data_IF_518397868087
#
_entry.id   IF_518397868087
#
_cell.length_a   1.000
_cell.length_b   1.000
_cell.length_c   1.000
_cell.angle_alpha   90.00
_cell.angle_beta   90.00
_cell.angle_gamma   90.00
#
_symmetry.space_group_name_H-M   'P 1'
#
loop_
_entity.id
_entity.type
_entity.pdbx_description
1 polymer ?
#
# COMPACT_ATOMS: atom_id res chain seq x y z
N UNK A 1 -0.94 7.29 20.23
CA UNK A 1 -1.70 7.03 20.52
C UNK A 1 -2.37 5.73 19.71
N UNK A 2 -3.02 4.61 20.20
CA UNK A 2 -3.90 3.54 19.42
C UNK A 2 -5.48 3.68 19.85
N UNK A 3 -6.28 3.64 18.57
CA UNK A 3 -7.45 3.73 19.35
C UNK A 3 -7.59 1.88 19.95
N UNK A 4 -8.83 1.57 20.91
CA UNK A 4 -8.63 0.77 22.31
C UNK A 4 -10.38 0.37 21.81
N UNK A 5 -11.27 1.34 21.65
CA UNK A 5 -12.88 1.37 21.32
C UNK A 5 -13.49 2.44 21.27
N UNK A 6 -14.60 2.39 21.19
CA UNK A 6 -15.59 3.06 20.49
C UNK A 6 -16.95 3.28 21.04
N UNK A 7 -17.21 4.68 21.47
CA UNK A 7 -19.16 4.32 21.91
C UNK A 7 -19.81 4.88 20.37
N UNK A 8 -20.73 4.31 20.28
CA UNK A 8 -21.61 4.56 19.13
C UNK A 8 -23.07 4.31 19.60
N UNK A 9 -23.67 5.63 19.20
CA UNK A 9 -25.61 5.74 19.08
C UNK A 9 -25.83 5.44 17.89
N UNK A 10 -26.80 4.81 17.85
CA UNK A 10 -27.14 4.42 16.30
C UNK A 10 -26.16 4.13 15.15
N UNK A 11 -26.13 5.06 14.77
CA UNK A 11 -25.44 5.86 12.91
C UNK A 11 -24.36 6.73 13.44
N UNK A 12 -23.95 6.99 14.04
CA UNK A 12 -23.39 7.73 14.89
C UNK A 12 -22.38 7.48 16.22
N UNK A 13 -20.79 7.69 15.85
CA UNK A 13 -19.83 7.88 16.86
C UNK A 13 -19.56 9.21 17.85
N UNK A 14 -20.08 8.58 18.72
CA UNK A 14 -19.84 9.78 19.91
C UNK A 14 -18.10 10.24 20.36
N UNK A 15 -17.74 9.09 20.75
CA UNK A 15 -16.18 9.02 21.26
C UNK A 15 -15.28 7.84 20.96
N UNK A 16 -14.22 8.05 20.88
CA UNK A 16 -13.33 7.03 20.96
C UNK A 16 -12.01 7.04 22.05
N UNK A 17 -11.94 5.74 22.41
CA UNK A 17 -10.71 5.66 23.62
C UNK A 17 -9.62 5.50 22.87
N UNK A 18 -8.41 5.87 23.41
CA UNK A 18 -7.24 6.42 22.34
C UNK A 18 -6.33 5.92 23.90
N UNK A 19 -5.67 4.78 23.78
CA UNK A 19 -4.65 4.14 24.58
C UNK A 19 -3.04 4.62 24.07
N UNK A 20 -2.57 5.31 25.09
CA UNK A 20 -1.03 5.71 24.79
C UNK A 20 -0.01 4.55 24.53
N UNK A 21 1.22 4.39 23.55
CA UNK A 21 1.29 2.60 23.52
C UNK A 21 2.31 2.50 24.29
N UNK A 22 3.08 3.66 25.34
CA UNK A 22 4.46 2.87 25.98
C UNK A 22 3.83 3.73 27.75
N UNK A 23 3.17 4.29 27.98
CA UNK A 23 2.79 4.79 29.39
C UNK A 23 1.29 3.50 29.82
N UNK A 24 0.45 3.18 28.16
CA UNK A 24 -1.18 2.82 28.26
C UNK A 24 -2.03 3.57 29.34
N UNK A 25 -1.59 4.84 29.77
CA UNK A 25 -2.61 5.92 29.93
C UNK A 25 -3.90 5.68 28.90
N UNK A 26 -5.10 6.01 29.06
CA UNK A 26 -6.00 6.31 27.94
C UNK A 26 -7.07 7.75 27.86
N UNK A 27 -7.29 7.79 26.95
CA UNK A 27 -8.00 9.41 26.70
C UNK A 27 -9.31 8.67 26.25
N UNK A 28 -10.00 9.46 26.43
CA UNK A 28 -11.38 9.60 25.77
C UNK A 28 -11.71 10.97 24.84
N UNK A 29 -11.37 10.72 23.30
CA UNK A 29 -11.78 12.08 22.84
C UNK A 29 -12.80 11.73 21.75
N UNK A 30 -13.74 12.83 21.84
CA UNK A 30 -14.93 13.33 21.36
C UNK A 30 -14.54 14.08 20.09
N UNK A 31 -15.79 14.16 19.13
CA UNK A 31 -15.54 14.82 17.31
C UNK A 31 -16.89 15.32 17.13
N UNK A 32 -17.58 16.00 16.12
CA UNK A 32 -18.45 15.60 15.13
C UNK A 32 -18.34 15.15 13.89
N UNK A 33 -17.27 14.60 13.78
CA UNK A 33 -16.80 13.98 12.56
C UNK A 33 -15.26 13.13 13.20
N UNK A 34 -15.42 11.85 12.79
CA UNK A 34 -14.25 11.44 12.67
C UNK A 34 -13.40 10.57 11.60
N UNK A 35 -12.24 11.39 11.04
CA UNK A 35 -11.14 10.41 10.31
C UNK A 35 -11.02 9.32 10.75
N UNK A 36 -11.34 7.73 9.87
CA UNK A 36 -10.52 6.58 9.91
C UNK A 36 -9.22 6.77 8.95
N UNK A 37 -8.01 6.99 9.87
CA UNK A 37 -6.85 7.06 8.92
C UNK A 37 -5.77 5.63 9.39
N UNK A 38 -6.44 4.77 10.23
CA UNK A 38 -5.21 4.02 10.41
C UNK A 38 -5.35 2.77 9.21
N UNK A 39 -4.13 2.19 9.70
CA UNK A 39 -3.38 0.94 8.82
C UNK A 39 -4.29 0.15 8.21
N UNK A 40 -5.36 -0.41 9.11
CA UNK A 40 -6.30 -1.73 8.80
C UNK A 40 -7.22 -1.28 9.26
N UNK A 41 -8.03 -0.27 9.27
CA UNK A 41 -9.21 0.37 9.55
C UNK A 41 -10.19 -0.12 10.72
N UNK A 42 -8.67 0.33 11.75
CA UNK A 42 -9.39 -0.22 13.42
C UNK A 42 -10.58 0.21 14.02
N UNK A 43 -10.50 1.46 13.48
CA UNK A 43 -12.01 1.95 14.17
C UNK A 43 -13.30 1.32 13.35
N UNK A 44 -13.18 0.56 12.42
CA UNK A 44 -14.59 -0.46 11.40
C UNK A 44 -15.18 -1.25 12.77
N UNK A 45 -14.41 -2.31 12.90
CA UNK A 45 -15.06 -3.17 13.98
C UNK A 45 -15.17 -2.64 15.34
N UNK A 46 -14.35 -1.45 16.02
CA UNK A 46 -14.49 -0.95 16.87
C UNK A 46 -16.29 0.29 16.75
N UNK A 47 -16.75 0.75 15.90
CA UNK A 47 -17.60 1.46 15.21
C UNK A 47 -19.04 0.66 15.22
N UNK A 48 -18.41 -0.69 14.51
CA UNK A 48 -19.73 -1.30 13.86
C UNK A 48 -19.55 -0.88 12.85
N UNK A 49 -19.08 -0.30 11.93
CA UNK A 49 -19.09 0.11 10.74
C UNK A 49 -19.24 -1.19 9.60
N UNK A 50 -19.69 -1.42 8.59
CA UNK A 50 -19.77 -2.02 7.67
C UNK A 50 -18.63 -2.80 6.65
N UNK A 51 -18.22 -3.30 6.87
CA UNK A 51 -16.71 -4.03 6.26
C UNK A 51 -16.55 -4.92 5.55
N UNK A 52 -15.66 -5.28 4.39
CA UNK A 52 -15.27 -6.40 3.98
C UNK A 52 -14.00 -6.69 3.74
N UNK A 53 -12.87 -7.65 3.92
CA UNK A 53 -11.65 -8.50 4.31
C UNK A 53 -11.43 -9.67 2.84
N UNK A 54 -10.54 -9.60 2.16
CA UNK A 54 -9.96 -10.30 1.17
C UNK A 54 -10.63 -10.16 -0.01
N UNK A 55 -10.94 -11.11 -0.85
CA UNK A 55 -11.51 -11.08 -2.06
C UNK A 55 -12.82 -11.18 -1.79
N UNK A 56 -13.35 -10.38 -2.57
CA UNK A 56 -14.98 -10.81 -3.03
C UNK A 56 -15.55 -11.32 -3.80
N UNK A 57 -16.56 -11.68 -4.26
CA UNK A 57 -16.87 -13.14 -5.34
C UNK A 57 -17.34 -12.08 -6.49
N UNK A 58 -17.23 -12.37 -7.76
CA UNK A 58 -17.66 -12.54 -8.96
C UNK A 58 -19.08 -12.35 -9.32
N UNK A 59 -19.75 -13.27 -8.17
CA UNK A 59 -21.19 -13.31 -8.16
C UNK A 59 -22.10 -11.84 -7.25
N UNK A 60 -21.07 -11.44 -6.33
CA UNK A 60 -21.59 -10.24 -5.67
C UNK A 60 -21.11 -9.40 -6.53
N UNK A 61 -19.88 -8.46 -7.54
CA UNK A 61 -19.23 -7.75 -7.86
C UNK A 61 -18.82 -8.05 -9.64
N UNK A 62 -19.39 -8.70 -10.01
CA UNK A 62 -19.11 -8.95 -11.52
C UNK A 62 -17.75 -9.07 -11.91
N UNK A 63 -16.89 -8.79 -11.34
CA UNK A 63 -15.31 -8.72 -11.91
C UNK A 63 -14.95 -9.92 -12.40
N UNK A 64 -14.17 -9.67 -13.70
CA UNK A 64 -13.86 -10.89 -14.41
C UNK A 64 -11.92 -11.57 -13.23
N UNK A 65 -11.86 -10.52 -12.67
CA UNK A 65 -10.42 -10.82 -11.59
C UNK A 65 -10.90 -11.49 -10.64
N UNK A 66 -12.04 -10.90 -10.39
CA UNK A 66 -12.20 -11.94 -8.76
C UNK A 66 -12.76 -13.61 -8.84
N UNK A 67 -12.41 -14.21 -7.37
CA UNK A 67 -13.06 -15.44 -8.00
C UNK A 67 -14.29 -16.05 -8.07
N UNK A 68 -15.13 -16.74 -7.63
CA UNK A 68 -15.81 -17.69 -7.71
C UNK A 68 -16.88 -17.45 -6.58
N UNK A 69 -16.14 -17.42 -5.58
CA UNK A 69 -16.80 -17.25 -4.42
C UNK A 69 -15.64 -16.51 -3.02
N UNK A 70 -16.39 -16.10 -2.19
CA UNK A 70 -15.54 -14.56 -1.67
C UNK A 70 -14.75 -15.49 -0.99
N UNK A 71 -13.42 -14.97 -0.13
CA UNK A 71 -12.14 -15.28 0.35
C UNK A 71 -12.24 -14.25 1.28
N UNK A 72 -12.25 -14.38 2.53
CA UNK A 72 -12.15 -13.15 3.31
C UNK A 72 -11.02 -12.97 4.60
N UNK A 73 -10.53 -14.13 3.96
CA UNK A 73 -8.75 -14.28 4.68
C UNK A 73 -7.70 -14.52 3.44
N UNK A 74 -7.92 -14.30 2.71
CA UNK A 74 -6.91 -14.20 1.34
C UNK A 74 -6.82 -12.88 1.40
N UNK A 75 -5.59 -11.91 1.56
CA UNK A 75 -5.27 -11.27 1.60
C UNK A 75 -3.86 -10.46 0.87
N UNK A 76 -3.46 -9.49 0.66
CA UNK A 76 -2.18 -8.85 0.29
C UNK A 76 -1.10 -8.80 0.95
N UNK A 77 0.06 -9.69 0.19
CA UNK A 77 1.65 -10.05 1.37
C UNK A 77 1.80 -8.60 2.01
N UNK A 78 2.58 -8.30 3.01
CA UNK A 78 2.89 -7.66 3.91
C UNK A 78 4.32 -7.66 3.98
N UNK A 79 4.88 -6.35 3.77
CA UNK A 79 6.61 -6.23 3.39
C UNK A 79 7.08 -5.08 4.94
N UNK A 80 8.58 -5.77 5.11
CA UNK A 80 8.94 -4.69 6.32
C UNK A 80 9.96 -4.64 5.71
N UNK A 81 10.32 -3.51 5.06
CA UNK A 81 11.47 -2.88 4.83
C UNK A 81 12.73 -2.59 5.15
N UNK A 82 13.48 -2.16 4.43
CA UNK A 82 14.66 -1.56 5.35
C UNK A 82 15.61 -1.04 4.19
N UNK A 83 16.12 -0.28 4.80
CA UNK A 83 17.31 0.70 4.28
C UNK A 83 18.68 0.50 4.55
N UNK A 84 19.54 0.05 2.89
CA UNK A 84 21.07 -0.34 3.20
C UNK A 84 21.73 0.51 1.88
N UNK A 85 22.89 0.65 2.44
CA UNK A 85 24.47 1.17 1.80
C UNK A 85 25.23 -0.24 1.59
N UNK A 86 26.17 0.24 0.97
CA UNK A 86 27.66 -1.00 0.66
C UNK A 86 29.12 -0.21 0.79
N UNK A 87 29.26 -0.55 2.01
CA UNK A 87 30.61 0.24 1.97
C UNK A 87 32.12 -1.08 1.97
N UNK A 88 33.30 -0.46 1.99
CA UNK A 88 34.34 -1.64 2.40
C UNK A 88 34.00 -2.09 3.77
N UNK A 89 34.96 -3.22 3.66
CA UNK A 89 35.13 -4.52 4.69
C UNK A 89 33.91 -5.72 4.99
N UNK A 90 33.87 -5.98 6.15
CA UNK A 90 33.49 -7.35 6.32
C UNK A 90 32.05 -6.96 7.34
N UNK A 91 30.98 -6.51 7.16
CA UNK A 91 29.78 -5.85 8.36
C UNK A 91 28.76 -7.15 8.85
N UNK A 92 29.20 -8.32 7.61
CA UNK A 92 28.16 -9.70 8.22
C UNK A 92 28.04 -9.70 9.97
N UNK A 93 26.55 -10.03 9.58
CA UNK A 93 26.45 -9.96 11.56
C UNK A 93 26.03 -11.60 11.68
N UNK A 94 25.52 -11.83 12.85
CA UNK A 94 24.62 -12.84 13.06
C UNK A 94 23.67 -13.54 12.47
N UNK A 95 23.72 -15.20 11.94
CA UNK A 95 22.93 -15.56 11.04
C UNK A 95 21.35 -15.07 12.05
N UNK A 96 20.59 -14.88 10.92
CA UNK A 96 19.30 -14.60 11.58
C UNK A 96 18.15 -16.28 11.86
N UNK A 97 17.40 -15.88 13.38
CA UNK A 97 16.78 -17.64 13.60
C UNK A 97 16.03 -18.02 12.67
N UNK A 98 15.47 -17.90 11.56
CA UNK A 98 15.17 -18.71 11.07
C UNK A 98 15.21 -18.63 9.53
N UNK A 99 16.79 -18.09 9.31
CA UNK A 99 17.46 -18.21 8.23
C UNK A 99 16.74 -19.65 7.51
N UNK A 100 17.34 -20.29 7.73
CA UNK A 100 17.15 -21.83 6.95
C UNK A 100 15.63 -22.06 6.51
N UNK A 101 15.07 -21.73 7.44
CA UNK A 101 13.45 -22.12 7.23
C UNK A 101 13.16 -20.74 6.06
N UNK A 102 13.57 -19.63 5.92
CA UNK A 102 13.25 -18.62 4.94
C UNK A 102 14.19 -18.83 3.37
N UNK A 103 15.57 -19.29 3.72
CA UNK A 103 16.42 -19.58 3.00
C UNK A 103 15.87 -21.18 2.02
N UNK A 104 14.90 -21.85 2.75
CA UNK A 104 14.88 -23.27 1.94
C UNK A 104 12.63 -23.22 1.36
N UNK A 105 12.32 -21.88 1.67
CA UNK A 105 11.34 -22.04 1.60
C UNK A 105 10.47 -21.09 -0.24
N UNK A 106 9.82 -21.92 -0.62
CA UNK A 106 9.95 -21.91 -2.16
C UNK A 106 7.75 -22.09 -2.40
N UNK A 107 7.19 -21.09 -2.33
CA UNK A 107 6.02 -21.19 -3.06
C UNK A 107 5.36 -21.61 -4.34
N UNK A 108 4.62 -22.41 -4.12
CA UNK A 108 4.82 -23.11 -5.40
C UNK A 108 4.14 -22.62 -6.59
N UNK A 109 3.77 -20.97 -6.61
CA UNK A 109 3.45 -20.15 -7.68
C UNK A 109 5.02 -19.19 -7.95
N UNK A 110 6.04 -19.22 -6.97
CA UNK A 110 6.76 -18.59 -6.98
C UNK A 110 8.21 -19.33 -8.54
N UNK A 111 8.29 -20.47 -8.98
CA UNK A 111 9.30 -20.72 -9.61
C UNK A 111 9.89 -21.01 -9.58
N UNK A 112 10.66 -21.43 -7.79
CA UNK A 112 12.09 -21.17 -6.45
C UNK A 112 12.06 -20.73 -5.56
N UNK A 113 13.03 -20.73 -4.99
CA UNK A 113 12.93 -20.23 -3.54
C UNK A 113 12.70 -18.48 -3.26
N UNK A 114 11.54 -18.13 -2.57
CA UNK A 114 11.81 -16.74 -1.87
C UNK A 114 12.77 -15.70 -2.02
N UNK A 115 13.85 -16.32 -1.59
CA UNK A 115 14.66 -15.40 -0.79
C UNK A 115 15.42 -15.95 -2.37
N UNK A 116 15.83 -14.84 -3.04
CA UNK A 116 16.34 -15.63 -4.69
C UNK A 116 16.32 -14.31 -5.19
N UNK A 117 17.31 -13.97 -6.32
CA UNK A 117 17.31 -12.59 -7.89
C UNK A 117 16.00 -13.43 -8.56
N UNK A 118 15.49 -14.82 -8.85
CA UNK A 118 14.58 -14.77 -9.60
C UNK A 118 13.32 -14.67 -8.75
N UNK A 119 12.44 -14.50 -9.52
CA UNK A 119 10.86 -14.03 -8.93
C UNK A 119 9.93 -13.86 -10.39
N UNK A 120 8.36 -14.07 -10.57
CA UNK A 120 7.11 -13.97 -11.21
C UNK A 120 7.81 -12.63 -11.43
N UNK A 121 7.78 -12.46 -12.48
CA UNK A 121 7.37 -11.00 -13.37
C UNK A 121 5.87 -10.53 -13.20
N UNK A 122 5.29 -9.80 -12.21
CA UNK A 122 4.16 -8.98 -12.01
C UNK A 122 3.00 -8.74 -13.14
N UNK A 123 3.16 -9.03 -14.65
CA UNK A 123 2.43 -8.96 -15.56
C UNK A 123 2.45 -10.54 -16.65
N UNK A 124 3.36 -11.20 -16.58
CA UNK A 124 3.60 -12.15 -17.13
C UNK A 124 3.50 -13.52 -16.80
N UNK A 125 3.67 -13.60 -15.18
CA UNK A 125 4.16 -14.71 -14.66
C UNK A 125 5.20 -15.37 -14.89
N UNK A 126 5.80 -15.10 -15.93
CA UNK A 126 7.17 -15.69 -15.95
C UNK A 126 8.35 -14.74 -15.07
N UNK A 127 9.14 -16.18 -15.29
CA UNK A 127 10.56 -16.34 -13.91
C UNK A 127 11.29 -15.33 -14.61
N UNK A 128 11.62 -14.20 -14.25
CA UNK A 128 12.93 -13.25 -14.75
C UNK A 128 13.62 -13.19 -13.53
N UNK A 129 14.96 -12.91 -14.09
CA UNK A 129 16.28 -12.62 -13.09
C UNK A 129 16.43 -11.37 -13.04
N UNK A 130 16.44 -10.60 -12.27
CA UNK A 130 16.96 -9.59 -11.47
C UNK A 130 18.42 -9.52 -10.94
N UNK A 131 19.30 -8.29 -11.74
CA UNK A 131 20.49 -7.99 -11.27
C UNK A 131 20.28 -6.64 -9.57
N UNK A 132 21.68 -7.25 -8.93
CA UNK A 132 22.00 -6.42 -8.01
C UNK A 132 23.47 -5.95 -7.69
N UNK A 133 23.32 -4.64 -7.95
CA UNK A 133 24.87 -4.17 -8.41
C UNK A 133 25.03 -2.59 -7.25
N UNK A 134 25.50 -2.90 -6.15
CA UNK A 134 25.64 -1.81 -5.04
C UNK A 134 26.54 0.01 -5.82
N UNK A 135 26.34 0.44 -5.65
CA UNK A 135 27.30 1.72 -5.97
C UNK A 135 27.79 1.89 -7.07
N UNK A 136 27.00 1.70 -8.57
CA UNK A 136 27.06 1.54 -9.96
C UNK A 136 28.41 2.68 -9.78
N UNK A 137 28.83 2.55 -11.34
CA UNK A 137 29.38 3.42 -12.15
C UNK A 137 28.67 4.43 -12.98
N UNK A 138 27.38 4.62 -12.66
CA UNK A 138 26.55 4.96 -13.63
C UNK A 138 26.53 6.91 -13.59
N UNK A 139 25.88 7.65 -14.37
CA UNK A 139 24.84 8.72 -14.25
C UNK A 139 23.97 8.23 -13.82
N UNK A 140 23.71 9.23 -12.43
CA UNK A 140 22.12 8.89 -11.68
C UNK A 140 21.25 10.06 -12.72
N UNK A 141 21.87 10.61 -12.99
CA UNK A 141 20.33 12.31 -14.37
C UNK A 141 20.27 11.69 -15.32
N UNK A 142 20.65 10.34 -15.88
CA UNK A 142 20.46 9.62 -16.98
C UNK A 142 18.91 8.28 -16.90
N UNK A 143 18.66 8.60 -15.61
CA UNK A 143 17.31 7.75 -14.78
C UNK A 143 16.06 8.07 -15.91
N UNK A 144 15.66 7.31 -16.50
CA UNK A 144 14.50 7.48 -17.34
C UNK A 144 13.17 6.86 -16.74
N UNK A 145 12.44 7.84 -16.06
CA UNK A 145 11.47 7.44 -15.17
C UNK A 145 10.22 7.43 -15.81
N UNK A 146 10.10 7.30 -16.94
CA UNK A 146 8.91 7.01 -18.06
C UNK A 146 8.24 4.86 -17.99
N UNK A 147 7.67 4.72 -16.77
CA UNK A 147 7.46 3.71 -16.51
C UNK A 147 6.51 2.62 -17.35
N UNK A 148 6.39 3.47 -18.91
CA UNK A 148 5.58 3.04 -19.97
C UNK A 148 6.60 2.57 -20.70
N UNK A 149 8.11 2.76 -20.83
CA UNK A 149 9.30 2.60 -21.58
C UNK A 149 10.50 0.89 -20.82
N UNK A 150 10.54 1.69 -19.25
CA UNK A 150 10.65 0.55 -18.84
C UNK A 150 10.90 0.54 -17.13
N UNK A 151 9.94 -0.82 -16.44
CA UNK A 151 9.50 -0.65 -15.27
C UNK A 151 10.84 -0.14 -14.02
N UNK A 152 11.69 -0.04 -14.61
CA UNK A 152 13.33 0.50 -13.60
C UNK A 152 13.81 -1.11 -12.88
N UNK A 153 12.96 -2.16 -12.59
CA UNK A 153 12.88 -2.99 -11.46
C UNK A 153 14.25 -4.32 -12.26
N UNK A 154 15.12 -3.99 -12.97
CA UNK A 154 15.98 -4.88 -14.06
C UNK A 154 17.05 -4.79 -12.72
N UNK A 155 17.90 -3.91 -12.10
CA UNK A 155 18.39 -3.99 -11.25
C UNK A 155 18.33 -3.55 -9.97
N UNK A 156 17.86 -4.59 -8.88
CA UNK A 156 17.61 -3.94 -7.35
C UNK A 156 17.78 -2.92 -7.01
N UNK A 157 19.10 -2.55 -6.62
CA UNK A 157 20.05 -1.62 -6.21
C UNK A 157 19.33 -0.15 -7.06
N UNK A 158 19.37 0.38 -7.83
CA UNK A 158 18.99 1.35 -8.66
C UNK A 158 17.68 1.72 -8.86
N UNK A 159 16.64 0.50 -8.84
CA UNK A 159 15.44 0.64 -8.69
C UNK A 159 14.88 1.16 -7.55
N UNK A 160 15.36 0.81 -6.70
CA UNK A 160 14.86 1.78 -5.08
C UNK A 160 15.96 2.52 -4.45
N UNK A 161 16.80 2.96 -5.33
CA UNK A 161 18.19 4.06 -5.15
C UNK A 161 17.40 5.35 -4.61
N UNK A 162 17.64 5.87 -3.12
CA UNK A 162 17.07 6.79 -2.47
C UNK A 162 18.09 7.90 -2.39
N UNK A 163 19.26 7.43 -2.58
CA UNK A 163 20.45 8.88 -2.07
C UNK A 163 21.49 8.17 -3.49
N UNK A 164 21.78 8.48 -4.75
CA UNK A 164 22.98 8.31 -5.29
C UNK A 164 24.05 9.30 -4.85
N UNK A 165 25.07 8.91 -4.26
CA UNK A 165 26.03 9.60 -3.65
C UNK A 165 27.08 10.43 -4.25
N UNK A 166 26.55 10.18 -5.75
CA UNK A 166 27.08 11.15 -7.28
C UNK A 166 26.30 12.81 -7.47
N UNK A 167 25.05 12.62 -6.65
CA UNK A 167 24.23 13.62 -6.63
C UNK A 167 24.53 14.81 -5.66
N UNK A 168 25.40 14.49 -5.06
CA UNK A 168 25.59 15.28 -3.36
C UNK A 168 27.31 15.68 -3.80
N UNK A 169 27.51 17.22 -2.62
CA UNK A 169 28.90 17.32 -2.91
C UNK A 169 29.80 15.84 -2.36
N UNK A 170 31.13 15.65 -2.98
CA UNK A 170 31.84 14.78 -2.48
C UNK A 170 31.98 14.40 -0.80
N UNK A 171 32.31 13.21 -0.73
CA UNK A 171 32.23 13.04 0.74
C UNK A 171 31.06 12.89 1.66
N UNK A 172 30.12 13.46 1.22
CA UNK A 172 28.47 13.53 2.02
C UNK A 172 28.06 11.88 2.21
N UNK A 173 28.28 11.42 1.17
CA UNK A 173 28.01 9.82 1.29
C UNK A 173 29.24 8.86 0.82
N UNK A 174 29.73 7.91 1.61
CA UNK A 174 30.30 7.06 1.55
C UNK A 174 29.94 5.91 0.06
N UNK A 175 28.53 5.84 0.10
CA UNK A 175 27.63 5.14 -0.57
C UNK A 175 26.35 5.38 -0.90
N UNK A 176 25.59 4.99 -2.35
CA UNK A 176 24.67 5.21 -2.31
C UNK A 176 23.58 4.66 -1.24
N UNK A 177 22.21 4.70 -1.09
CA UNK A 177 21.04 3.99 -0.58
C UNK A 177 20.41 3.46 -1.24
N UNK A 178 20.01 2.26 -0.53
CA UNK A 178 18.93 1.74 -1.26
C UNK A 178 17.66 1.67 -0.36
N UNK A 179 16.96 2.26 -0.28
CA UNK A 179 15.09 1.89 0.02
C UNK A 179 14.71 0.27 0.33
N UNK A 180 14.65 -0.79 0.46
CA UNK A 180 14.50 -2.48 -0.38
C UNK A 180 13.31 -2.49 0.18
N UNK A 181 12.53 -2.65 -1.21
CA UNK A 181 11.32 -3.07 -1.34
C UNK A 181 10.74 -3.65 -2.58
N UNK A 182 11.15 -5.19 -1.99
CA UNK A 182 11.34 -5.68 -3.43
C UNK A 182 10.75 -7.35 -2.94
N UNK A 183 9.78 -8.01 -3.97
CA UNK A 183 8.98 -9.18 -4.32
C UNK A 183 9.68 -9.92 -2.59
N UNK A 184 11.01 -10.57 -3.01
CA UNK A 184 11.55 -11.59 -1.88
C UNK A 184 10.81 -10.90 -0.18
N UNK A 185 10.42 -10.33 0.00
CA UNK A 185 10.30 -9.25 1.19
C UNK A 185 8.60 -9.69 1.44
N UNK A 186 7.68 -10.04 0.28
CA UNK A 186 6.37 -10.17 0.57
C UNK A 186 6.34 -11.49 1.19
N UNK A 187 5.50 -11.18 2.76
CA UNK A 187 5.22 -12.09 3.59
C UNK A 187 3.52 -12.07 3.88
N UNK A 188 3.15 -13.25 3.02
CA UNK A 188 2.24 -14.01 2.62
C UNK A 188 1.31 -15.46 3.17
N UNK A 189 2.03 -15.70 3.98
CA UNK A 189 1.87 -16.90 5.13
C UNK A 189 0.63 -17.22 5.38
N UNK A 190 0.26 -15.99 6.32
CA UNK A 190 -0.42 -15.51 7.07
C UNK A 190 -1.33 -14.55 6.91
N UNK A 191 -2.64 -14.68 7.09
CA UNK A 191 -3.48 -12.74 6.94
C UNK A 191 -3.19 -11.73 8.43
N UNK A 192 -2.80 -10.81 8.09
CA UNK A 192 -2.58 -10.01 9.71
C UNK A 192 -4.16 -9.20 10.11
N UNK A 193 -5.34 -8.81 9.35
CA UNK A 193 -6.60 -8.16 9.27
C UNK A 193 -7.49 -9.09 10.36
N UNK A 194 -7.99 -9.19 11.18
CA UNK A 194 -9.16 -9.59 11.72
C UNK A 194 -8.47 -10.70 13.05
N UNK A 195 -7.15 -10.72 13.01
CA UNK A 195 -6.85 -11.86 14.37
C UNK A 195 -6.58 -10.43 15.49
N UNK A 196 -6.29 -11.86 16.66
CA UNK A 196 -5.95 -11.07 17.90
C UNK A 196 -4.35 -10.44 17.58
N UNK A 197 -4.16 -9.55 18.77
CA UNK A 197 -3.40 -8.58 18.96
C UNK A 197 -1.95 -9.68 19.03
N UNK A 198 -1.61 -10.60 19.72
CA UNK A 198 -0.78 -11.40 19.91
C UNK A 198 -0.31 -12.50 18.90
N UNK A 199 -1.61 -12.30 17.81
CA UNK A 199 -1.12 -13.17 16.74
C UNK A 199 -1.04 -12.08 15.67
N UNK A 200 -1.44 -11.02 15.36
CA UNK A 200 -0.73 -10.08 14.53
C UNK A 200 0.80 -9.89 14.97
N UNK A 201 1.10 -9.07 16.16
CA UNK A 201 2.95 -9.26 16.69
C UNK A 201 3.87 -10.47 16.48
N UNK A 202 2.75 -11.47 16.08
CA UNK A 202 3.83 -13.36 16.09
C UNK A 202 4.10 -13.02 14.64
N UNK A 203 3.09 -12.71 13.42
CA UNK A 203 2.92 -12.41 12.15
C UNK A 203 3.77 -11.74 11.62
N UNK A 204 4.05 -10.58 12.19
CA UNK A 204 4.49 -8.97 12.04
C UNK A 204 6.19 -9.50 12.06
N UNK A 205 6.56 -10.24 13.57
CA UNK A 205 7.78 -10.34 13.60
C UNK A 205 8.48 -11.84 12.72
N UNK A 206 7.62 -12.25 12.17
CA UNK A 206 7.53 -13.62 11.13
C UNK A 206 7.93 -12.87 9.89
N UNK A 207 7.38 -11.43 9.34
CA UNK A 207 7.85 -10.78 8.43
C UNK A 207 9.18 -9.52 8.72
N UNK A 208 9.33 -9.64 10.13
CA UNK A 208 10.54 -8.92 10.31
C UNK A 208 12.00 -10.31 9.85
N UNK A 209 11.66 -11.35 10.32
CA UNK A 209 12.52 -11.86 10.28
C UNK A 209 13.10 -12.34 9.03
N UNK A 210 11.84 -12.89 7.70
CA UNK A 210 11.83 -13.14 6.92
C UNK A 210 13.35 -11.60 6.23
N UNK A 211 12.39 -10.59 6.31
CA UNK A 211 13.20 -9.09 6.10
C UNK A 211 14.97 -9.51 6.46
N UNK A 212 15.04 -9.72 7.71
CA UNK A 212 16.63 -10.15 7.97
C UNK A 212 17.18 -11.40 7.28
N UNK A 213 16.46 -12.11 7.08
CA UNK A 213 16.55 -13.56 6.46
C UNK A 213 17.45 -12.88 4.95
N UNK A 214 16.60 -12.29 4.27
CA UNK A 214 16.95 -11.38 2.95
C UNK A 214 18.33 -10.42 3.16
N UNK A 215 17.99 -9.59 4.16
CA UNK A 215 19.37 -9.14 3.93
C UNK A 215 20.73 -9.81 4.46
N UNK A 216 20.40 -10.93 5.30
CA UNK A 216 21.38 -11.86 5.65
C UNK A 216 22.07 -12.53 4.32
N UNK A 217 21.02 -13.22 3.76
CA UNK A 217 21.33 -13.53 1.78
C UNK A 217 21.99 -13.02 1.04
N UNK A 218 22.02 -11.46 1.41
CA UNK A 218 22.45 -11.11 0.38
C UNK A 218 23.96 -10.49 0.86
N UNK A 219 24.17 -10.81 1.73
CA UNK A 219 25.56 -10.81 2.77
C UNK A 219 26.21 -11.76 2.15
N UNK A 220 26.01 -12.79 2.18
CA UNK A 220 26.67 -14.33 2.29
C UNK A 220 26.28 -15.32 0.95
N UNK A 221 25.29 -15.22 0.33
CA UNK A 221 24.78 -16.24 -0.35
C UNK A 221 24.52 -15.34 -1.62
N UNK A 222 24.24 -13.83 -1.99
CA UNK A 222 23.33 -13.59 -3.27
C UNK A 222 24.27 -13.66 -4.24
N UNK A 223 24.70 -14.21 -5.28
CA UNK A 223 25.28 -14.35 -6.56
C UNK A 223 26.00 -13.13 -7.00
N UNK A 224 26.77 -12.33 -7.48
CA UNK A 224 27.41 -11.60 -8.23
C UNK A 224 27.81 -11.47 -9.83
N UNK A 225 27.58 -10.47 -9.89
CA UNK A 225 27.82 -10.27 -11.63
C UNK A 225 29.36 -10.87 -11.65
N UNK A 226 30.65 -10.51 -10.69
CA UNK A 226 32.10 -11.10 -10.55
C UNK A 226 32.28 -12.97 -10.66
N UNK A 227 30.72 -13.48 -10.51
CA UNK A 227 30.49 -14.72 -10.34
C UNK A 227 31.42 -15.39 -8.79
N UNK A 228 31.44 -14.31 -7.89
CA UNK A 228 31.49 -14.19 -6.28
C UNK A 228 30.23 -14.48 -5.55
N UNK A 229 30.05 -14.20 -4.70
CA UNK A 229 28.87 -14.96 -3.76
C UNK A 229 29.04 -13.59 -2.47
N UNK A 230 27.70 -13.43 -2.06
CA UNK A 230 27.48 -12.36 -0.92
C UNK A 230 27.87 -10.91 -0.96
N UNK A 231 26.96 -10.24 -0.48
CA UNK A 231 28.14 -8.57 -0.42
C UNK A 231 28.13 -8.16 1.07
N UNK A 232 29.66 -8.44 1.87
CA UNK A 232 29.58 -8.42 3.12
C UNK A 232 29.66 -7.23 3.47
N UNK A 233 29.91 -5.73 2.49
CA UNK A 233 30.16 -4.62 3.14
C UNK A 233 28.88 -3.61 2.99
N UNK A 234 27.41 -4.44 3.09
CA UNK A 234 26.23 -4.15 3.25
C UNK A 234 26.06 -3.90 5.11
N UNK A 235 25.35 -2.47 5.13
CA UNK A 235 24.73 -2.35 6.29
C UNK A 235 23.23 -1.86 6.23
N UNK A 236 23.02 -2.20 7.12
CA UNK A 236 21.41 -1.61 7.43
C UNK A 236 21.44 -0.09 7.96
N UNK A 237 20.82 0.90 7.65
CA UNK A 237 20.61 1.87 7.92
C UNK A 237 19.94 2.43 8.79
N UNK A 238 19.69 1.82 9.89
CA UNK A 238 18.77 2.32 10.64
C UNK A 238 18.60 3.96 10.77
N UNK A 239 19.87 4.64 10.90
CA UNK A 239 19.47 6.19 11.03
C UNK A 239 18.60 6.76 9.65
N UNK A 240 18.76 6.18 8.96
CA UNK A 240 17.59 6.23 7.93
C UNK A 240 16.27 5.98 8.23
N UNK A 241 16.01 4.82 8.75
CA UNK A 241 14.66 4.22 8.90
C UNK A 241 14.04 4.20 10.29
N UNK A 242 14.89 5.29 10.99
CA UNK A 242 14.67 5.52 12.49
C UNK A 242 14.62 4.43 13.37
N UNK A 243 15.26 3.59 13.16
CA UNK A 243 15.41 2.29 13.93
C UNK A 243 16.91 1.88 14.55
N UNK A 244 16.42 1.04 15.92
CA UNK A 244 17.75 0.59 16.11
C UNK A 244 17.91 -1.03 15.59
N UNK A 245 16.74 -1.41 15.13
CA UNK A 245 17.04 -2.79 14.17
C UNK A 245 17.20 -2.98 12.77
N UNK A 246 17.25 -1.66 12.75
CA UNK A 246 17.44 -1.45 10.74
C UNK A 246 16.37 -1.38 10.12
N UNK A 247 15.40 -2.03 10.28
CA UNK A 247 13.90 -2.20 9.52
C UNK A 247 12.97 -0.58 9.19
N UNK A 248 12.10 -0.87 9.08
CA UNK A 248 11.25 0.68 8.96
C UNK A 248 10.38 0.08 10.03
N UNK A 249 9.87 1.62 10.82
CA UNK A 249 9.22 2.00 11.36
C UNK A 249 8.42 1.13 11.81
N UNK A 250 7.49 1.06 10.78
CA UNK A 250 5.79 0.10 10.49
C UNK A 250 5.92 -0.93 9.45
N UNK A 251 5.29 -1.77 9.23
CA UNK A 251 4.93 -2.88 8.31
C UNK A 251 4.58 -1.90 6.98
N UNK A 252 4.81 -2.36 5.50
CA UNK A 252 4.12 -1.86 4.54
C UNK A 252 3.16 -2.48 4.08
N UNK A 253 1.42 -2.09 4.49
CA UNK A 253 0.07 -2.88 4.53
C UNK A 253 -0.31 -2.65 3.21
N UNK A 254 -0.21 -3.68 2.56
CA UNK A 254 -1.05 -3.29 0.97
C UNK A 254 -2.88 -3.05 0.98
N UNK A 255 -3.46 -3.91 2.29
CA UNK A 255 -4.54 -3.95 2.06
C UNK A 255 -5.55 -4.15 3.56
N UNK A 256 -6.45 -3.81 3.71
CA UNK A 256 -6.61 -2.92 5.00
C UNK A 256 -8.47 -3.50 4.85
N UNK A 257 -9.10 -3.30 6.27
CA UNK A 257 -10.62 -3.32 6.03
C UNK A 257 -10.99 -2.52 5.33
N UNK A 258 -12.24 -2.69 4.26
CA UNK A 258 -12.67 -2.02 3.33
C UNK A 258 -14.24 -0.90 3.51
N UNK A 259 -14.66 -0.57 3.82
CA UNK A 259 -15.98 0.05 4.39
C UNK A 259 -16.76 -1.06 3.12
N UNK A 260 -18.59 -1.06 3.96
CA UNK A 260 -19.43 -1.25 2.67
C UNK A 260 -20.08 0.51 2.18
N UNK A 261 -19.42 0.47 1.31
CA UNK A 261 -19.47 2.07 1.07
C UNK A 261 -21.28 2.43 0.44
N UNK A 262 -21.42 3.57 -0.17
CA UNK A 262 -22.47 3.85 -1.03
C UNK A 262 -22.06 4.05 -2.15
N UNK A 263 -20.86 3.93 -2.77
CA UNK A 263 -20.23 3.56 -3.68
C UNK A 263 -19.21 2.37 -3.61
N UNK A 264 -18.83 1.25 -4.12
CA UNK A 264 -17.50 0.63 -4.04
C UNK A 264 -17.30 0.86 -5.57
N UNK A 265 -15.87 0.76 -5.87
CA UNK A 265 -15.16 1.13 -6.89
C UNK A 265 -14.70 -0.64 -7.15
N UNK A 266 -15.39 -0.81 -8.35
CA UNK A 266 -15.13 -2.25 -9.18
C UNK A 266 -13.85 -1.73 -10.22
N UNK A 267 -13.75 -3.36 -10.62
CA UNK A 267 -13.10 -3.62 -12.09
C UNK A 267 -13.46 -2.88 -13.45
N UNK A 268 -14.24 -2.85 -13.37
CA UNK A 268 -14.96 -2.63 -14.27
C UNK A 268 -15.20 -0.94 -14.83
N UNK A 269 -15.06 -0.42 -13.79
CA UNK A 269 -15.06 1.09 -13.59
C UNK A 269 -13.91 1.46 -14.29
N UNK A 270 -12.60 0.97 -14.24
CA UNK A 270 -11.51 1.30 -14.91
C UNK A 270 -10.49 0.40 -15.58
N UNK A 271 -10.85 -0.96 -15.57
CA UNK A 271 -10.08 -2.05 -16.30
C UNK A 271 -9.57 -1.48 -17.66
N UNK A 272 -8.59 -1.39 -18.35
CA UNK A 272 -8.57 -0.94 -19.72
C UNK A 272 -8.96 -1.96 -20.36
N UNK A 273 -8.73 -3.27 -19.74
CA UNK A 273 -9.52 -4.81 -20.69
C UNK A 273 -11.20 -4.92 -20.86
N UNK A 274 -11.69 -3.80 -20.44
CA UNK A 274 -13.35 -4.09 -20.06
C UNK A 274 -13.72 -2.62 -20.62
N UNK A 275 -13.06 -1.70 -20.80
CA UNK A 275 -13.41 -0.05 -20.73
C UNK A 275 -12.80 0.42 -22.42
N UNK A 276 -11.67 -0.03 -22.68
CA UNK A 276 -10.58 -0.20 -23.31
C UNK A 276 -10.91 1.75 -23.91
N UNK A 277 -10.90 2.33 -24.94
CA UNK A 277 -10.91 3.97 -25.16
C UNK A 277 -12.17 4.56 -25.12
N UNK A 278 -13.20 3.75 -24.44
CA UNK A 278 -14.15 4.48 -23.46
C UNK A 278 -13.57 5.05 -22.19
N UNK A 279 -12.36 4.93 -21.59
CA UNK A 279 -11.68 5.30 -20.69
C UNK A 279 -12.58 5.11 -19.16
N UNK A 280 -12.26 5.23 -18.07
CA UNK A 280 -12.80 4.81 -16.62
C UNK A 280 -14.01 5.42 -16.88
N UNK A 281 -14.76 4.88 -16.05
CA UNK A 281 -15.85 6.02 -15.55
C UNK A 281 -15.94 7.47 -14.88
N UNK A 282 -16.86 8.12 -15.03
CA UNK A 282 -16.79 9.20 -15.24
C UNK A 282 -17.87 9.39 -13.95
N UNK A 283 -17.64 9.78 -12.40
CA UNK A 283 -18.58 9.73 -11.32
C UNK A 283 -19.35 11.50 -11.53
N UNK A 284 -20.27 11.04 -11.03
CA UNK A 284 -20.98 12.38 -10.79
C UNK A 284 -19.81 13.55 -9.79
N UNK A 285 -19.88 12.35 -9.03
CA UNK A 285 -19.39 12.68 -7.37
C UNK A 285 -17.87 12.52 -7.19
N UNK A 286 -17.49 13.00 -8.51
CA UNK A 286 -15.51 12.28 -8.21
C UNK A 286 -15.38 13.73 -7.45
N UNK A 287 -14.07 13.55 -6.45
CA UNK A 287 -13.71 14.58 -5.39
C UNK A 287 -12.46 14.14 -5.85
N UNK A 288 -11.62 13.44 -6.36
CA UNK A 288 -10.05 13.04 -6.60
C UNK A 288 -10.15 12.04 -8.02
N UNK A 289 -8.35 12.06 -8.25
CA UNK A 289 -7.97 11.17 -8.93
C UNK A 289 -7.38 10.23 -9.18
N UNK A 290 -6.72 9.12 -9.98
CA UNK A 290 -5.51 8.39 -9.77
C UNK A 290 -5.48 7.68 -10.96
N UNK A 291 -4.24 7.20 -11.26
CA UNK A 291 -3.33 6.43 -12.54
C UNK A 291 -2.44 5.63 -11.73
N UNK A 292 -2.83 3.99 -11.75
CA UNK A 292 -2.17 3.33 -11.61
C UNK A 292 -2.83 1.65 -11.93
N UNK A 293 -1.95 0.99 -12.41
CA UNK A 293 -2.09 -0.12 -12.88
C UNK A 293 -3.06 -1.02 -11.96
N UNK A 294 -3.96 -2.00 -12.06
CA UNK A 294 -4.38 -2.72 -11.00
C UNK A 294 -2.84 -3.76 -10.43
N UNK A 295 -2.25 -3.72 -9.61
CA UNK A 295 -1.59 -4.28 -9.12
C UNK A 295 -1.59 -4.88 -7.56
N UNK A 296 -1.95 -6.78 -7.66
CA UNK A 296 -2.08 -7.43 -7.00
C UNK A 296 -0.70 -8.26 -6.28
N UNK A 297 -0.04 -7.67 -5.07
CA UNK A 297 1.20 -8.95 -4.62
C UNK A 297 0.32 -10.42 -4.64
N UNK A 298 1.11 -11.20 -4.08
CA UNK A 298 0.79 -12.49 -4.00
C UNK A 298 0.24 -12.59 -2.74
N UNK A 299 -0.63 -13.15 -2.04
CA UNK A 299 -1.79 -13.27 -1.25
C UNK A 299 -1.64 -14.18 -0.23
N UNK A 300 -2.41 -14.34 0.71
CA UNK A 300 -2.71 -15.55 1.76
C UNK A 300 -2.83 -16.95 1.22
N UNK A 301 -4.34 -16.42 0.47
CA UNK A 301 -5.08 -17.82 -0.36
C UNK A 301 -3.63 -18.52 -1.11
N UNK A 302 -2.05 -18.02 -1.11
CA UNK A 302 -1.59 -19.14 -2.24
C UNK A 302 -1.87 -18.01 -4.08
N UNK A 303 -2.38 -17.15 -4.15
CA UNK A 303 -2.33 -16.69 -5.18
C UNK A 303 -0.92 -15.82 -5.84
N UNK A 304 -0.65 -15.79 -6.81
CA UNK A 304 0.33 -14.83 -7.58
C UNK A 304 -0.25 -13.60 -7.63
N UNK A 305 0.83 -12.85 -8.58
CA UNK A 305 0.25 -11.69 -9.11
C UNK A 305 -0.75 -11.87 -9.71
N UNK A 306 -1.51 -10.29 -9.33
CA UNK A 306 -2.68 -9.94 -10.70
C UNK A 306 -2.69 -8.90 -11.14
N UNK A 307 -1.73 -8.20 -12.09
CA UNK A 307 -1.66 -6.99 -13.10
C UNK A 307 -2.71 -6.61 -14.24
N UNK A 308 -3.72 -5.79 -13.94
CA UNK A 308 -4.56 -5.11 -14.59
C UNK A 308 -4.64 -4.24 -15.48
N UNK A 309 -4.30 -4.08 -16.99
CA UNK A 309 -4.24 -2.27 -17.27
C UNK A 309 -5.61 -1.59 -17.06
N UNK A 310 -5.24 -0.63 -16.07
CA UNK A 310 -6.13 0.66 -15.78
C UNK A 310 -6.28 1.91 -16.85
N UNK A 311 -7.26 2.67 -17.25
CA UNK A 311 -7.75 4.14 -17.32
C UNK A 311 -7.32 4.55 -16.41
N UNK A 312 -6.66 5.82 -16.30
CA UNK A 312 -6.78 6.85 -15.43
C UNK A 312 -8.48 7.38 -14.94
N UNK A 313 -8.37 6.91 -13.10
CA UNK A 313 -9.52 7.04 -13.06
C UNK A 313 -9.81 8.04 -12.05
N UNK A 314 -11.42 7.91 -11.78
CA UNK A 314 -11.29 8.98 -10.62
C UNK A 314 -12.20 8.44 -9.44
N UNK A 315 -11.94 9.46 -8.16
CA UNK A 315 -12.38 8.87 -6.83
C UNK A 315 -14.02 9.52 -6.68
N UNK A 316 -14.93 8.11 -6.62
CA UNK A 316 -16.06 9.21 -5.80
C UNK A 316 -15.93 9.38 -4.59
N UNK A 317 -16.61 10.25 -4.24
CA UNK A 317 -17.29 10.78 -2.93
C UNK A 317 -18.22 9.65 -2.13
N UNK A 318 -18.78 8.87 -3.07
CA UNK A 318 -19.78 7.67 -2.44
C UNK A 318 -18.37 6.52 -1.85
N UNK A 319 -17.33 6.24 -2.49
CA UNK A 319 -16.39 5.45 -1.64
C UNK A 319 -15.96 6.04 -0.33
N UNK A 320 -16.31 7.05 0.06
CA UNK A 320 -15.79 7.63 1.41
C UNK A 320 -16.76 7.80 2.80
N UNK A 321 -17.83 7.12 2.14
CA UNK A 321 -18.91 7.31 2.90
C UNK A 321 -19.44 5.45 3.16
N UNK A 322 -19.81 5.28 4.43
CA UNK A 322 -19.63 4.21 4.92
C UNK A 322 -21.61 4.25 4.51
N UNK A 323 -22.12 3.03 4.29
CA UNK A 323 -23.86 3.21 3.84
C UNK A 323 -24.60 3.83 5.09
N UNK A 324 -24.26 3.52 6.75
CA UNK A 324 -24.69 3.48 7.25
C UNK A 324 -24.50 4.82 8.66
N UNK A 325 -23.07 4.53 8.66
CA UNK A 325 -22.33 5.13 9.89
C UNK A 325 -22.62 6.66 9.45
N UNK A 326 -22.44 7.65 9.71
CA UNK A 326 -23.07 9.31 9.27
C UNK A 326 -21.81 9.95 9.83
N UNK A 327 -20.81 9.79 10.43
CA UNK A 327 -19.88 10.92 11.04
C UNK A 327 -18.38 10.47 11.08
N UNK A 328 -17.89 9.17 10.49
CA UNK A 328 -16.95 8.03 10.46
C UNK A 328 -16.51 8.45 8.48
N UNK A 329 -15.60 8.93 7.80
CA UNK A 329 -14.97 9.17 7.10
C UNK A 329 -13.84 8.47 6.75
N UNK A 330 -13.72 7.51 6.46
CA UNK A 330 -12.49 6.57 5.83
C UNK A 330 -11.68 7.31 4.92
N UNK A 331 -10.24 7.18 5.35
CA UNK A 331 -9.41 7.70 4.38
C UNK A 331 -8.13 6.63 4.03
N UNK A 332 -7.43 7.55 2.81
CA UNK A 332 -6.57 6.14 2.58
C UNK A 332 -7.04 4.95 2.16
N UNK A 333 -6.29 3.55 2.15
CA UNK A 333 -7.15 2.20 1.74
C UNK A 333 -8.28 1.99 2.55
N UNK A 334 -9.22 2.98 3.66
CA UNK A 334 -10.17 2.43 3.60
C UNK A 334 -11.26 2.22 3.01
N UNK A 335 -11.23 2.75 2.32
CA UNK A 335 -12.75 3.32 1.07
C UNK A 335 -12.97 2.20 0.76
N UNK A 336 -14.24 2.63 0.00
CA UNK A 336 -15.32 1.51 -0.64
C UNK A 336 -14.58 1.18 -2.03
N UNK A 337 -13.52 0.07 -1.92
CA UNK A 337 -13.02 -0.47 -3.07
C UNK A 337 -13.38 -2.14 -2.76
N UNK A 338 -12.82 -2.73 -3.80
CA UNK A 338 -12.86 -4.21 -3.83
C UNK A 338 -11.16 -4.66 -4.19
N UNK A 339 -10.65 -5.84 -3.40
CA UNK A 339 -9.70 -6.60 -3.68
C UNK A 339 -9.06 -6.10 -4.52
N UNK A 340 -9.85 -6.58 -6.03
CA UNK A 340 -9.07 -5.92 -6.97
C UNK A 340 -8.73 -4.28 -7.27
N UNK A 341 -9.56 -3.52 -7.39
CA UNK A 341 -9.68 -2.21 -7.48
C UNK A 341 -8.51 -1.81 -6.27
N UNK A 342 -8.71 -2.02 -4.89
CA UNK A 342 -7.69 -1.71 -4.11
C UNK A 342 -6.12 -1.74 -4.62
N UNK A 343 -5.95 -2.81 -5.46
CA UNK A 343 -4.50 -2.85 -6.43
C UNK A 343 -4.15 -1.83 -6.98
N UNK A 344 -4.83 -0.80 -7.08
CA UNK A 344 -4.42 0.48 -7.72
C UNK A 344 -5.12 2.05 -6.86
N UNK A 345 -5.57 1.47 -5.86
CA UNK A 345 -6.38 2.81 -5.11
C UNK A 345 -5.49 2.96 -3.67
N UNK A 346 -5.00 1.73 -3.28
CA UNK A 346 -4.16 1.53 -2.28
C UNK A 346 -2.58 2.34 -2.54
N UNK A 347 -2.45 3.16 -3.40
CA UNK A 347 -0.89 3.90 -3.66
C UNK A 347 -0.71 5.05 -3.32
N UNK A 348 0.03 5.13 -2.72
CA UNK A 348 -0.02 6.72 -1.92
C UNK A 348 -0.12 7.96 -2.45
N UNK A 349 -0.34 8.40 -3.80
CA UNK A 349 -0.77 9.61 -4.50
C UNK A 349 -1.89 9.70 -4.17
N UNK A 350 -2.75 8.58 -4.39
CA UNK A 350 -4.40 8.44 -4.46
C UNK A 350 -4.16 8.53 -2.64
N UNK A 351 -3.94 7.80 -2.05
CA UNK A 351 -4.34 7.80 -0.59
C UNK A 351 -4.43 8.84 0.07
N UNK A 352 -3.49 9.98 -0.41
CA UNK A 352 -3.06 11.40 0.54
C UNK A 352 -4.30 11.97 -0.38
N UNK A 353 -4.57 12.26 -1.72
CA UNK A 353 -5.39 12.83 -2.20
C UNK A 353 -6.91 11.93 -1.27
N UNK A 354 -7.05 10.79 -1.12
CA UNK A 354 -8.70 10.75 -0.32
C UNK A 354 -8.40 11.31 1.09
N UNK A 355 -7.42 11.50 1.77
CA UNK A 355 -7.35 12.00 3.09
C UNK A 355 -7.41 13.89 2.90
N UNK A 356 -6.84 13.98 2.38
CA UNK A 356 -6.78 15.68 1.47
C UNK A 356 -8.58 15.95 1.66
N UNK A 357 -9.33 15.17 0.85
CA UNK A 357 -10.66 15.42 0.31
C UNK A 357 -11.51 14.97 1.83
N UNK A 358 -11.25 14.00 2.66
CA UNK A 358 -11.90 13.44 3.88
C UNK A 358 -11.82 15.13 4.64
N UNK A 359 -10.66 15.34 4.93
CA UNK A 359 -10.00 16.63 6.00
C UNK A 359 -11.17 17.55 5.42
N UNK A 360 -10.98 17.77 4.34
CA UNK A 360 -11.85 18.96 3.48
C UNK A 360 -13.07 18.67 3.61
N UNK A 361 -14.02 17.28 3.27
CA UNK A 361 -15.81 17.13 3.45
C UNK A 361 -15.70 17.40 4.92
N UNK A 362 -15.08 16.73 5.91
CA UNK A 362 -15.36 17.38 7.35
C UNK A 362 -15.13 18.62 7.50
N UNK A 363 -14.34 19.84 6.98
CA UNK A 363 -14.39 21.02 7.08
C UNK A 363 -15.62 21.30 6.95
N UNK A 364 -16.20 20.87 5.11
CA UNK A 364 -17.22 21.45 4.72
C UNK A 364 -18.63 20.89 5.24
N UNK A 365 -18.55 20.21 6.12
CA UNK A 365 -19.80 19.74 6.59
C UNK A 365 -20.09 20.37 7.90
N UNK A 366 -18.68 20.61 8.55
CA UNK A 366 -18.96 21.54 9.98
C UNK A 366 -19.52 23.03 9.68
N UNK A 367 -18.90 23.88 8.37
CA UNK A 367 -19.30 25.06 8.07
C UNK A 367 -20.89 25.21 7.76
N UNK A 368 -21.25 24.04 6.92
CA UNK A 368 -22.36 24.22 6.13
C UNK A 368 -23.56 23.70 6.81
N UNK A 369 -23.00 22.83 8.00
CA UNK A 369 -24.12 22.03 8.68
C UNK A 369 -25.03 20.99 8.34
N UNK A 370 -24.04 20.29 7.25
CA UNK A 370 -24.40 19.26 6.76
C UNK A 370 -23.91 17.92 6.81
N UNK A 371 -24.31 16.44 6.59
CA UNK A 371 -23.98 15.61 6.43
C UNK A 371 -22.81 15.18 5.24
N UNK A 372 -21.50 14.21 5.35
CA UNK A 372 -21.25 13.64 4.28
C UNK A 372 -21.81 12.87 3.02
N UNK A 373 -22.98 12.24 3.82
CA UNK A 373 -24.11 11.47 2.86
C UNK A 373 -24.76 13.01 2.19
N UNK A 374 -25.30 14.19 2.70
CA UNK A 374 -25.97 15.17 2.15
C UNK A 374 -25.09 15.57 0.80
N UNK A 375 -23.87 15.95 1.26
CA UNK A 375 -23.17 16.25 0.33
C UNK A 375 -22.90 15.50 -1.14
N UNK A 376 -22.86 14.54 -0.78
CA UNK A 376 -23.29 13.28 -1.89
C UNK A 376 -24.02 13.06 -2.50
N UNK A 377 -25.52 13.16 -1.29
CA UNK A 377 -26.84 13.11 -2.55
C UNK A 377 -27.39 14.20 -3.39
N UNK A 378 -27.02 15.72 -2.63
CA UNK A 378 -27.66 16.71 -3.11
C UNK A 378 -26.44 17.45 -4.10
N UNK A 379 -27.15 17.29 -5.91
CA UNK A 379 -26.61 18.02 -6.59
C UNK A 379 -25.94 19.39 -6.53
N UNK A 380 -26.43 20.32 -5.88
CA UNK A 380 -26.45 21.84 -5.25
C UNK A 380 -24.71 21.85 -4.38
N UNK A 381 -25.30 20.89 -3.47
CA UNK A 381 -24.42 20.55 -2.47
C UNK A 381 -23.10 19.97 -2.64
N UNK A 382 -23.39 19.25 -3.46
CA UNK A 382 -22.14 18.19 -3.88
C UNK A 382 -21.06 19.61 -5.00
N UNK A 383 -21.84 20.13 -5.71
CA UNK A 383 -21.46 20.98 -6.94
C UNK A 383 -20.40 22.24 -6.00
N UNK A 384 -21.57 23.01 -5.02
CA UNK A 384 -20.14 23.71 -4.07
C UNK A 384 -19.18 23.27 -3.34
N UNK A 385 -19.09 21.76 -3.10
CA UNK A 385 -17.85 21.11 -2.36
C UNK A 385 -16.70 20.82 -3.55
N UNK A 386 -17.13 20.44 -4.72
CA UNK A 386 -16.54 20.39 -5.93
C UNK A 386 -15.59 21.44 -6.17
N UNK A 387 -16.22 22.89 -6.11
CA UNK A 387 -15.85 24.03 -6.30
C UNK A 387 -14.72 24.45 -5.39
N UNK A 388 -15.02 24.33 -4.20
CA UNK A 388 -13.81 24.27 -2.95
C UNK A 388 -12.77 23.15 -3.38
N UNK A 389 -13.17 22.35 -3.25
CA UNK A 389 -11.65 20.90 -3.66
C UNK A 389 -11.04 22.22 -5.26
N UNK A 390 -11.70 22.14 -5.86
CA UNK A 390 -10.70 22.87 -7.18
C UNK A 390 -10.06 24.01 -6.98
N UNK A 391 -10.98 24.84 -5.81
CA UNK A 391 -10.16 26.54 -5.20
C UNK A 391 -8.66 25.94 -4.64
N UNK A 392 -8.67 24.86 -3.80
CA UNK A 392 -7.16 24.35 -3.31
C UNK A 392 -6.55 23.39 -4.09
N UNK A 393 -7.35 23.26 -5.37
CA UNK A 393 -6.01 22.69 -6.38
C UNK A 393 -6.22 21.06 -6.64
N UNK A 394 -7.09 20.66 -5.78
CA UNK A 394 -7.46 18.96 -6.30
C UNK A 394 -8.11 18.84 -7.31
N UNK A 395 -7.69 18.03 -8.04
CA UNK A 395 -7.96 17.53 -9.53
C UNK A 395 -9.37 16.36 -9.15
N UNK A 396 -10.34 17.14 -9.96
CA UNK A 396 -11.36 15.79 -9.89
C UNK A 396 -11.48 15.52 -10.43
N UNK A 397 -10.86 15.58 -11.82
CA UNK A 397 -10.91 14.75 -13.57
C UNK A 397 -9.97 15.20 -14.12
N UNK A 398 -9.39 14.17 -14.72
CA UNK A 398 -8.90 14.01 -15.72
C UNK A 398 -8.81 15.12 -16.93
N UNK A 399 -7.56 15.84 -17.32
CA UNK A 399 -7.95 16.77 -18.63
C UNK A 399 -8.69 15.77 -19.68
N UNK A 400 -9.15 16.23 -20.51
CA UNK A 400 -9.38 15.47 -21.87
C UNK A 400 -8.17 16.08 -23.10
N UNK A 401 -7.32 15.58 -23.42
CA UNK A 401 -6.11 16.13 -23.68
C UNK A 401 -6.72 15.63 -25.67
N UNK A 402 -7.68 16.85 -26.51
CA UNK A 402 -7.76 16.82 -27.33
C UNK A 402 -7.88 17.33 -28.18
N UNK A 403 -6.75 17.40 -29.64
CA UNK A 403 -6.86 18.31 -31.26
C UNK A 403 -7.94 18.80 -31.34
N UNK A 404 -7.39 19.67 -31.77
CA UNK A 404 -8.64 20.57 -32.78
C UNK A 404 -8.91 20.07 -34.13
#
# INVERSE_FOLDING_TARGET
YKPVSADVDGDRVRSVTLRHRDSREEIVVTGRYIIEATELGDLLPMTGTEYVTGFESQRDTGEPSAPAEAQPTNSQAVSICFAIDHVDGNQVGDKPRNYDKWRAYTPSFWGGPLIGFAAPHPRTLETTVRSFTPNPDDDPTLVDADQRRNPGDGNLWTFRRIAARRNFVPGAYASDICLVNWPMLDYFEHPIIDVPEDVYNERIRDAEDLAHSVFYWLQTEAPREDGGQGFPGLRLRGDITGTSHGLAMAPYIRESRRIKAVTTVVEQDLSYEVRGEAGAVIYRDSVGIGMYRIDLHPSTGGDNYIDVASCPFEIPLGALLPQRVTNLIPAGKTIGTTHITNGCYRLHPVEWNIGEVAGMLAAYCLNEGVTPHQVQADDAVLAEFQSRLYAEGIETRWPDVRGY
#
